data_IF_823220895486
#
_entry.id   IF_823220895486
#
_cell.length_a   1.000
_cell.length_b   1.000
_cell.length_c   1.000
_cell.angle_alpha   90.00
_cell.angle_beta   90.00
_cell.angle_gamma   90.00
#
_symmetry.space_group_name_H-M   'P 1'
#
loop_
_entity.id
_entity.type
_entity.pdbx_description
1 polymer ?
#
# COMPACT_ATOMS: atom_id res chain seq x y z
N UNK A 1 13.27 -7.61 -4.27
CA UNK A 1 13.63 -5.97 -4.79
C UNK A 1 12.69 -5.35 -5.73
N UNK A 2 11.47 -4.49 -5.20
CA UNK A 2 10.76 -4.18 -5.83
C UNK A 2 10.86 -2.42 -6.70
N UNK A 3 11.08 -2.42 -7.67
CA UNK A 3 11.44 -1.05 -8.44
C UNK A 3 10.36 -0.37 -8.16
N UNK A 4 10.38 0.60 -7.59
CA UNK A 4 9.45 2.05 -7.64
C UNK A 4 8.86 2.19 -9.22
N UNK A 5 7.44 2.06 -9.57
CA UNK A 5 7.07 2.43 -11.03
C UNK A 5 6.53 3.76 -10.64
N UNK A 6 7.67 4.33 -11.52
CA UNK A 6 7.49 5.72 -11.99
C UNK A 6 6.69 6.05 -13.18
N UNK A 7 5.16 6.52 -13.04
CA UNK A 7 4.28 6.88 -13.81
C UNK A 7 4.26 8.21 -14.09
N UNK A 8 4.20 8.43 -15.38
CA UNK A 8 4.28 10.29 -15.37
C UNK A 8 3.55 10.35 -16.55
N UNK A 9 2.24 11.44 -16.39
CA UNK A 9 1.40 12.12 -17.18
C UNK A 9 1.82 13.43 -18.05
N UNK A 10 3.06 13.88 -17.66
CA UNK A 10 3.79 15.16 -18.51
C UNK A 10 4.11 14.92 -19.74
N UNK A 11 3.91 15.94 -20.90
CA UNK A 11 4.92 15.85 -21.68
C UNK A 11 6.11 16.44 -21.71
N UNK A 12 6.89 15.82 -21.17
CA UNK A 12 8.49 16.10 -21.45
C UNK A 12 9.14 14.61 -22.19
N UNK A 13 10.41 15.31 -23.23
CA UNK A 13 10.74 14.83 -24.04
C UNK A 13 12.17 14.16 -23.71
N UNK A 14 12.68 14.23 -22.63
CA UNK A 14 13.78 13.58 -21.36
C UNK A 14 13.79 13.09 -20.73
N UNK A 15 14.06 11.79 -21.15
CA UNK A 15 14.10 10.32 -20.87
C UNK A 15 15.44 10.01 -19.87
N UNK A 16 15.28 10.51 -18.46
CA UNK A 16 16.27 9.66 -17.68
C UNK A 16 15.92 8.68 -16.69
N UNK A 17 16.63 7.94 -16.25
CA UNK A 17 16.59 6.90 -15.58
C UNK A 17 15.97 5.28 -16.22
N UNK A 18 16.83 4.45 -15.69
CA UNK A 18 15.88 2.99 -16.04
C UNK A 18 15.08 2.13 -15.08
N UNK A 19 14.08 1.75 -15.59
CA UNK A 19 12.73 0.97 -14.61
C UNK A 19 13.16 -0.63 -14.99
N UNK A 20 12.41 -1.32 -14.52
CA UNK A 20 12.19 -2.76 -14.78
C UNK A 20 10.87 -3.18 -15.13
N UNK A 21 10.21 -2.46 -15.68
CA UNK A 21 9.11 -2.62 -16.43
C UNK A 21 8.61 -1.67 -16.74
N UNK A 22 8.10 -1.87 -18.30
CA UNK A 22 7.76 -0.52 -19.19
C UNK A 22 7.27 -1.55 -20.34
N UNK A 23 6.42 -0.64 -21.58
CA UNK A 23 6.44 -1.04 -22.74
C UNK A 23 7.55 -1.42 -23.68
N UNK A 24 8.15 -2.46 -24.38
CA UNK A 24 8.64 -3.16 -25.43
C UNK A 24 9.74 -1.73 -26.32
N UNK A 25 8.28 -0.76 -26.03
CA UNK A 25 9.27 0.55 -26.95
C UNK A 25 10.18 1.21 -26.48
N UNK A 26 10.06 1.00 -24.98
CA UNK A 26 11.07 1.32 -23.76
C UNK A 26 12.32 0.39 -23.34
N UNK A 27 11.85 -0.80 -23.76
CA UNK A 27 13.37 -1.49 -23.52
C UNK A 27 14.65 -1.05 -23.89
N UNK A 28 15.74 -1.06 -22.83
CA UNK A 28 17.41 -0.75 -23.40
C UNK A 28 17.42 -1.15 -24.59
N UNK A 29 18.33 -0.40 -26.02
CA UNK A 29 18.81 -1.00 -26.95
C UNK A 29 19.64 -2.21 -26.53
N UNK A 30 20.16 -2.03 -25.62
CA UNK A 30 21.32 -3.41 -25.22
C UNK A 30 20.91 -4.73 -25.24
N UNK A 31 19.77 -4.87 -25.21
CA UNK A 31 18.59 -5.92 -24.16
C UNK A 31 18.46 -6.57 -25.62
N UNK A 32 18.08 -5.68 -26.51
CA UNK A 32 17.46 -6.26 -27.99
C UNK A 32 18.58 -7.18 -28.82
N UNK A 33 19.78 -7.08 -27.99
CA UNK A 33 21.31 -8.14 -28.57
C UNK A 33 21.53 -9.30 -27.65
N UNK A 34 20.44 -9.40 -26.89
CA UNK A 34 20.48 -10.57 -25.89
C UNK A 34 20.32 -12.06 -26.87
N UNK A 35 20.53 -12.73 -26.47
CA UNK A 35 19.51 -14.56 -27.25
C UNK A 35 18.11 -14.36 -26.75
N UNK A 36 17.20 -14.82 -27.34
CA UNK A 36 16.06 -15.19 -27.52
C UNK A 36 15.77 -15.52 -25.87
N UNK A 37 16.56 -16.83 -25.75
CA UNK A 37 16.28 -17.35 -24.42
C UNK A 37 16.97 -16.82 -22.74
N UNK A 38 17.38 -15.91 -23.17
CA UNK A 38 18.17 -15.00 -22.24
C UNK A 38 17.02 -13.54 -21.79
N UNK A 39 16.89 -13.23 -22.86
CA UNK A 39 15.71 -12.35 -23.21
C UNK A 39 14.48 -12.86 -22.30
N UNK A 40 14.06 -13.65 -22.57
CA UNK A 40 12.79 -14.59 -21.82
C UNK A 40 13.12 -14.82 -20.38
N UNK A 41 14.28 -15.24 -20.24
CA UNK A 41 14.76 -15.59 -18.45
C UNK A 41 15.02 -14.03 -18.20
N UNK A 42 15.51 -13.31 -19.18
CA UNK A 42 15.45 -12.14 -17.74
C UNK A 42 14.04 -11.38 -17.68
N UNK A 43 12.98 -11.82 -18.90
CA UNK A 43 11.36 -11.18 -18.72
C UNK A 43 10.87 -11.47 -17.42
N UNK A 44 11.10 -13.14 -17.57
CA UNK A 44 10.53 -13.94 -16.62
C UNK A 44 10.96 -13.54 -14.86
N UNK A 45 12.00 -13.24 -14.95
CA UNK A 45 13.10 -12.56 -13.41
C UNK A 45 12.92 -11.55 -13.35
N UNK A 46 12.24 -10.31 -13.99
CA UNK A 46 12.18 -9.45 -14.18
C UNK A 46 13.27 -8.40 -14.11
N UNK A 47 14.31 -9.16 -14.67
CA UNK A 47 15.38 -8.55 -15.20
C UNK A 47 15.61 -7.44 -16.30
N UNK A 48 14.72 -7.14 -17.16
CA UNK A 48 14.36 -6.71 -18.25
C UNK A 48 14.50 -4.91 -17.80
N UNK A 49 15.49 -4.25 -18.37
CA UNK A 49 15.71 -2.86 -18.18
C UNK A 49 14.99 -2.12 -19.11
N UNK A 50 13.99 -0.97 -18.47
CA UNK A 50 13.46 -0.29 -19.56
C UNK A 50 13.76 1.39 -19.58
N UNK A 51 14.09 2.63 -20.58
CA UNK A 51 14.24 3.54 -20.34
C UNK A 51 13.05 4.44 -19.60
N UNK A 52 13.30 4.88 -18.42
CA UNK A 52 12.15 5.67 -17.55
C UNK A 52 11.71 6.96 -18.67
N UNK A 53 10.41 7.02 -18.58
CA UNK A 53 10.03 8.62 -18.67
C UNK A 53 10.54 9.42 -17.58
N UNK A 54 11.14 10.52 -17.31
CA UNK A 54 11.59 11.17 -16.28
C UNK A 54 10.52 11.66 -16.07
N UNK A 55 10.19 11.77 -15.12
CA UNK A 55 9.08 12.09 -14.17
C UNK A 55 8.58 11.61 -12.79
N UNK A 56 9.44 12.23 -11.66
CA UNK A 56 9.30 11.88 -10.61
C UNK A 56 10.04 11.23 -9.42
N UNK A 57 11.21 11.20 -8.98
CA UNK A 57 11.66 10.04 -7.97
C UNK A 57 10.63 9.06 -6.97
N UNK A 58 10.65 7.86 -6.96
CA UNK A 58 10.10 7.37 -6.26
C UNK A 58 9.22 7.73 -5.56
N UNK A 59 8.13 7.76 -4.88
CA UNK A 59 7.53 8.14 -3.84
C UNK A 59 8.51 7.43 -2.34
N UNK A 60 8.79 8.41 -1.46
CA UNK A 60 9.43 7.86 -0.69
C UNK A 60 8.41 7.04 0.37
N UNK A 61 9.02 5.92 0.76
CA UNK A 61 7.85 5.71 1.56
C UNK A 61 8.06 5.72 3.25
N UNK A 62 6.67 5.77 3.84
CA UNK A 62 7.09 6.28 5.42
C UNK A 62 6.60 5.01 6.26
N UNK A 63 6.89 5.83 7.39
CA UNK A 63 6.08 4.48 8.67
C UNK A 63 5.25 4.35 8.63
N UNK A 64 4.91 3.25 8.70
CA UNK A 64 2.92 2.52 8.41
C UNK A 64 2.28 1.67 9.86
N UNK A 65 1.41 2.30 10.46
CA UNK A 65 0.77 1.42 11.16
C UNK A 65 -0.56 0.91 10.31
N UNK A 66 -0.30 -0.47 9.95
CA UNK A 66 -1.43 -1.39 9.06
C UNK A 66 -2.57 -1.87 9.53
N UNK A 67 -3.54 -1.06 10.07
CA UNK A 67 -5.28 -1.44 10.71
C UNK A 67 -5.34 -2.38 9.60
N UNK A 68 -5.40 -4.13 9.79
CA UNK A 68 -6.33 -4.43 9.25
C UNK A 68 -7.73 -4.97 9.68
N UNK A 69 -8.74 -5.36 8.68
CA UNK A 69 -9.87 -5.65 9.19
C UNK A 69 -9.78 -6.96 9.44
N UNK A 70 -10.27 -7.43 10.81
CA UNK A 70 -9.96 -8.96 10.74
C UNK A 70 -11.71 -9.29 11.09
N UNK A 71 -12.68 -8.54 10.90
CA UNK A 71 -13.74 -8.75 11.27
C UNK A 71 -14.24 -10.45 10.18
N UNK A 72 -15.60 -10.38 10.20
CA UNK A 72 -16.09 -11.88 9.18
C UNK A 72 -16.13 -11.60 8.54
N UNK A 73 -16.57 -9.69 8.07
CA UNK A 73 -17.11 -9.28 6.76
C UNK A 73 -15.42 -9.56 6.12
N UNK A 74 -14.66 -10.08 6.22
CA UNK A 74 -13.23 -10.05 5.28
C UNK A 74 -12.92 -11.73 4.89
N UNK A 75 -13.73 -12.19 5.33
CA UNK A 75 -14.16 -14.04 4.63
C UNK A 75 -14.55 -14.37 3.48
N UNK A 76 -13.13 -13.70 2.42
CA UNK A 76 -14.10 -14.34 1.26
C UNK A 76 -13.31 -13.41 0.65
N UNK A 77 -13.61 -12.96 -0.42
CA UNK A 77 -12.56 -12.08 -1.98
C UNK A 77 -11.94 -10.83 -1.02
N UNK A 78 -12.76 -10.28 -0.15
CA UNK A 78 -12.08 -9.03 0.68
C UNK A 78 -10.69 -9.07 1.00
N UNK A 79 -10.97 -10.25 1.82
CA UNK A 79 -9.79 -10.82 3.10
C UNK A 79 -8.77 -11.29 2.01
N UNK A 80 -9.04 -11.93 0.72
CA UNK A 80 -8.37 -12.32 -0.37
C UNK A 80 -7.28 -11.52 -0.55
N UNK A 81 -7.63 -10.55 -0.92
CA UNK A 81 -7.12 -9.20 -1.37
C UNK A 81 -6.26 -8.05 -0.33
N UNK A 82 -6.99 -7.92 0.84
CA UNK A 82 -6.39 -6.98 1.97
C UNK A 82 -5.57 -7.77 2.36
N UNK A 83 -5.29 -9.01 2.80
CA UNK A 83 -4.58 -9.73 3.95
C UNK A 83 -2.91 -9.89 2.72
N UNK A 84 -3.31 -10.04 1.82
CA UNK A 84 -2.21 -10.43 1.14
C UNK A 84 -1.32 -8.85 0.08
N UNK A 85 -2.15 -7.91 0.51
CA UNK A 85 -1.68 -6.54 0.29
C UNK A 85 -0.98 -6.21 1.46
N UNK A 86 -1.63 -6.06 2.41
CA UNK A 86 -0.81 -6.01 3.68
C UNK A 86 0.25 -6.50 4.14
N UNK A 87 0.43 -8.07 3.94
CA UNK A 87 1.74 -8.65 3.60
C UNK A 87 3.20 -8.07 2.96
N UNK A 88 2.12 -7.99 1.43
CA UNK A 88 3.17 -7.53 0.37
C UNK A 88 4.04 -6.21 0.84
N UNK A 89 3.08 -5.38 1.70
CA UNK A 89 3.65 -3.89 2.18
C UNK A 89 4.38 -4.24 3.59
N UNK A 90 3.81 -4.42 4.05
CA UNK A 90 4.89 -5.34 5.35
C UNK A 90 6.27 -5.70 5.28
N UNK A 91 6.45 -6.63 3.84
CA UNK A 91 7.65 -7.24 3.29
C UNK A 91 8.61 -6.37 2.91
N UNK A 92 7.92 -5.14 2.15
CA UNK A 92 8.39 -4.19 1.33
C UNK A 92 8.98 -2.95 2.19
N UNK A 93 8.42 -2.38 3.09
CA UNK A 93 8.68 -1.74 4.09
C UNK A 93 9.85 -2.25 5.19
N UNK A 94 9.79 -3.70 5.39
CA UNK A 94 10.84 -4.67 6.19
C UNK A 94 12.23 -4.32 5.06
N UNK A 95 12.15 -4.84 4.08
CA UNK A 95 13.34 -4.84 2.85
C UNK A 95 14.17 -4.10 3.26
N UNK A 96 13.14 -2.70 3.45
CA UNK A 96 13.77 -1.01 2.84
C UNK A 96 13.74 -0.29 4.98
N UNK A 97 14.33 -1.58 5.64
CA UNK A 97 14.10 -1.29 6.64
C UNK A 97 13.37 0.46 7.72
N UNK A 98 12.29 0.40 7.01
CA UNK A 98 11.32 1.47 7.25
C UNK A 98 10.73 0.28 8.42
N UNK A 99 10.03 1.21 9.50
CA UNK A 99 9.36 0.51 10.91
C UNK A 99 7.76 0.30 10.57
N UNK A 100 7.45 -0.51 10.74
CA UNK A 100 5.61 -1.01 10.38
C UNK A 100 4.86 -1.04 11.90
N UNK A 101 3.92 -1.27 12.24
CA UNK A 101 3.20 -2.14 13.19
C UNK A 101 1.56 -2.60 12.60
N UNK A 102 1.49 -3.87 12.76
CA UNK A 102 0.22 -4.32 12.58
C UNK A 102 -0.86 -3.79 13.93
N UNK A 103 -1.88 -3.30 13.64
CA UNK A 103 -2.93 -2.99 14.65
C UNK A 103 -4.16 -3.79 14.13
N UNK A 104 -4.96 -5.11 15.02
CA UNK A 104 -6.55 -5.23 14.44
C UNK A 104 -7.68 -4.46 14.66
N UNK A 105 -8.15 -4.37 13.54
CA UNK A 105 -9.52 -3.63 14.13
C UNK A 105 -10.47 -4.67 14.16
N UNK A 106 -10.64 -4.86 15.63
CA UNK A 106 -12.11 -5.60 16.01
C UNK A 106 -11.33 -6.22 17.59
N UNK A 107 -10.36 -6.31 17.36
CA UNK A 107 -9.67 -7.14 18.91
C UNK A 107 -8.48 -6.22 19.51
N UNK A 108 -8.25 -5.06 18.76
CA UNK A 108 -7.11 -4.09 19.06
C UNK A 108 -5.66 -4.32 19.53
N UNK A 109 -5.38 -5.82 19.22
CA UNK A 109 -3.87 -6.27 19.50
C UNK A 109 -2.99 -5.22 18.49
N UNK A 110 -2.03 -5.25 19.10
CA UNK A 110 -0.73 -4.64 17.98
C UNK A 110 0.24 -5.23 18.35
N UNK A 111 1.35 -5.27 17.16
CA UNK A 111 2.59 -6.27 16.68
C UNK A 111 3.00 -5.17 15.96
N UNK A 112 4.98 -5.48 16.30
CA UNK A 112 5.75 -4.91 15.51
C UNK A 112 5.87 -5.91 14.58
N UNK A 113 5.94 -5.35 13.52
CA UNK A 113 6.44 -6.54 12.05
C UNK A 113 7.83 -6.17 11.77
N UNK A 114 8.57 -6.49 12.56
CA UNK A 114 10.43 -6.86 12.74
C UNK A 114 10.35 -8.19 12.22
N UNK A 115 9.98 -8.96 12.28
CA UNK A 115 10.43 -10.49 11.85
C UNK A 115 9.40 -11.03 10.86
N UNK A 116 9.66 -12.00 10.31
CA UNK A 116 8.63 -13.08 9.22
C UNK A 116 7.76 -13.23 9.82
N UNK A 117 7.84 -13.79 11.29
CA UNK A 117 7.08 -14.59 11.98
C UNK A 117 6.09 -13.00 12.13
N UNK A 118 6.23 -12.32 12.68
CA UNK A 118 4.99 -11.24 13.00
C UNK A 118 4.26 -10.38 11.63
N UNK A 119 4.66 -10.90 10.47
CA UNK A 119 4.21 -10.65 9.30
C UNK A 119 3.06 -11.54 8.98
N UNK A 120 3.85 -12.80 9.17
CA UNK A 120 3.04 -13.83 9.19
C UNK A 120 1.25 -13.94 9.95
N UNK A 121 1.42 -13.01 11.25
CA UNK A 121 0.23 -12.23 11.58
C UNK A 121 -0.86 -11.81 10.80
N UNK A 122 -0.58 -10.94 9.80
CA UNK A 122 -1.68 -10.22 8.61
C UNK A 122 -2.27 -11.55 8.39
N UNK A 123 -1.67 -12.74 7.69
CA UNK A 123 -2.09 -13.67 7.17
C UNK A 123 -3.17 -14.57 7.55
N UNK A 124 -2.64 -15.29 9.03
CA UNK A 124 -3.10 -15.51 10.29
C UNK A 124 -3.72 -15.16 11.40
N UNK A 125 -4.18 -13.28 11.70
CA UNK A 125 -4.60 -13.55 12.59
C UNK A 125 -6.39 -13.22 12.31
N UNK A 126 -7.18 -13.67 12.99
CA UNK A 126 -8.73 -13.57 12.39
C UNK A 126 -9.34 -12.96 14.08
N UNK A 127 -10.42 -12.58 13.76
CA UNK A 127 -11.13 -12.30 15.21
C UNK A 127 -12.90 -12.35 14.76
N UNK A 128 -13.34 -12.52 15.52
CA UNK A 128 -14.83 -12.36 15.32
C UNK A 128 -15.97 -10.92 15.57
N UNK A 129 -15.06 -10.44 16.47
CA UNK A 129 -16.10 -9.15 16.80
C UNK A 129 -15.45 -8.20 15.59
N UNK A 130 -16.70 -7.36 16.11
CA UNK A 130 -16.79 -6.22 14.73
C UNK A 130 -15.77 -4.80 15.29
N UNK A 131 -15.76 -4.83 16.51
CA UNK A 131 -15.04 -3.75 17.38
C UNK A 131 -15.63 -2.54 17.02
N UNK A 132 -14.72 -1.58 17.83
CA UNK A 132 -15.66 -0.38 17.55
C UNK A 132 -14.85 0.52 16.56
N UNK A 133 -14.91 1.04 15.74
CA UNK A 133 -13.92 1.73 14.67
C UNK A 133 -13.08 2.92 14.86
N UNK A 134 -14.03 3.38 15.83
CA UNK A 134 -13.37 4.78 16.38
C UNK A 134 -12.72 4.76 17.41
N UNK A 135 -12.93 3.64 18.17
CA UNK A 135 -12.03 3.63 19.21
C UNK A 135 -10.72 2.81 18.48
N UNK A 136 -10.72 1.78 17.64
CA UNK A 136 -9.54 1.45 16.95
C UNK A 136 -8.53 2.32 16.15
N UNK A 137 -9.16 3.32 15.76
CA UNK A 137 -8.48 3.96 14.92
C UNK A 137 -8.08 5.10 16.23
N UNK A 138 -8.49 5.78 16.86
CA UNK A 138 -8.21 6.68 17.95
C UNK A 138 -6.96 5.52 18.77
N UNK A 139 -6.99 4.81 18.82
CA UNK A 139 -5.65 3.46 19.57
C UNK A 139 -4.86 3.68 18.54
N UNK A 140 -4.74 3.52 16.83
CA UNK A 140 -3.73 3.65 16.19
C UNK A 140 -3.30 4.77 15.98
N UNK A 141 -3.99 5.95 16.44
CA UNK A 141 -3.74 7.73 16.66
C UNK A 141 -2.56 7.95 17.22
N UNK A 142 -2.88 7.02 18.98
CA UNK A 142 -2.09 7.29 20.17
C UNK A 142 -0.64 6.40 19.72
N UNK A 143 -0.41 5.88 18.91
CA UNK A 143 0.72 4.94 18.52
C UNK A 143 1.39 5.11 17.46
N UNK A 144 1.20 6.85 16.94
CA UNK A 144 2.23 7.67 15.90
C UNK A 144 3.62 7.72 16.52
N UNK A 145 3.76 7.84 17.65
CA UNK A 145 4.57 8.72 17.80
C UNK A 145 5.50 7.29 18.32
N UNK A 146 4.96 6.41 18.41
CA UNK A 146 6.26 5.16 18.49
C UNK A 146 7.08 4.75 17.44
N UNK A 147 6.41 5.46 16.20
CA UNK A 147 7.19 5.21 14.92
C UNK A 147 7.89 6.72 14.47
N UNK A 148 7.56 7.78 15.07
CA UNK A 148 8.29 8.63 14.92
C UNK A 148 9.41 8.99 14.87
N UNK A 149 10.48 8.58 16.08
CA UNK A 149 11.68 8.47 16.05
C UNK A 149 12.66 7.68 15.05
N UNK A 150 12.00 6.96 14.53
CA UNK A 150 12.78 5.63 13.48
C UNK A 150 12.90 6.29 12.13
N UNK A 151 12.29 7.28 11.64
CA UNK A 151 12.19 7.97 10.24
C UNK A 151 12.52 9.41 9.82
N UNK A 152 12.96 9.69 8.84
CA UNK A 152 12.53 11.45 8.83
C UNK A 152 11.28 12.00 8.03
N UNK A 153 10.25 10.58 7.36
CA UNK A 153 9.06 11.15 7.03
C UNK A 153 7.95 10.61 8.44
N UNK A 154 7.06 11.73 8.33
CA UNK A 154 5.92 11.81 8.99
C UNK A 154 5.05 9.93 8.85
N UNK A 155 5.02 8.88 9.97
CA UNK A 155 4.17 7.86 9.96
C UNK A 155 2.35 8.31 9.34
N UNK A 156 2.06 7.16 9.11
CA UNK A 156 0.51 6.93 8.69
C UNK A 156 0.06 5.93 8.78
N UNK A 157 -1.45 6.16 8.99
CA UNK A 157 -2.15 4.85 9.25
C UNK A 157 -2.88 4.67 8.38
N UNK A 158 -2.47 3.14 7.80
CA UNK A 158 -3.08 2.92 6.41
C UNK A 158 -3.97 1.32 7.35
N UNK A 159 -5.71 2.14 6.51
CA UNK A 159 -6.86 1.28 6.83
C UNK A 159 -7.12 0.25 5.76
N UNK A 160 -6.97 -0.92 5.98
CA UNK A 160 -7.39 -2.08 5.03
C UNK A 160 -8.33 -2.80 5.19
N UNK A 161 -9.43 -2.81 4.49
CA UNK A 161 -11.03 -2.85 4.87
C UNK A 161 -12.00 -2.91 3.76
N UNK A 162 -13.22 -3.30 3.84
CA UNK A 162 -14.28 -3.08 2.63
C UNK A 162 -15.46 -1.83 3.00
N UNK A 163 -15.74 -1.65 1.91
CA UNK A 163 -16.42 -0.44 1.67
C UNK A 163 -17.53 0.06 2.47
N UNK A 164 -17.81 -0.93 3.56
CA UNK A 164 -19.49 -0.44 4.49
C UNK A 164 -18.75 -0.47 5.75
N UNK A 165 -17.52 -0.24 5.86
CA UNK A 165 -16.85 -0.19 7.39
C UNK A 165 -16.89 0.64 7.99
N UNK A 166 -17.94 0.96 9.47
CA UNK A 166 -17.89 1.85 10.14
C UNK A 166 -19.33 2.58 10.04
N UNK A 167 -19.90 2.09 9.16
CA UNK A 167 -21.29 2.57 8.22
C UNK A 167 -21.85 3.56 9.51
N UNK A 168 -21.92 2.58 10.89
CA UNK A 168 -22.87 3.01 11.92
C UNK A 168 -22.45 4.10 12.28
N UNK A 169 -21.07 5.06 12.26
CA UNK A 169 -20.52 5.50 12.88
C UNK A 169 -20.29 6.67 12.35
N UNK A 170 -21.73 7.95 11.42
CA UNK A 170 -21.68 8.84 10.38
C UNK A 170 -20.27 9.79 11.04
N UNK A 171 -21.31 10.33 12.50
CA UNK A 171 -20.46 11.08 13.77
C UNK A 171 -19.26 11.01 13.95
N UNK A 172 -18.07 10.43 13.41
CA UNK A 172 -17.21 10.15 13.80
C UNK A 172 -15.92 11.07 13.83
N UNK A 173 -15.14 11.24 14.48
CA UNK A 173 -14.20 12.44 14.05
C UNK A 173 -13.31 12.48 12.95
N UNK A 174 -13.00 13.68 12.62
CA UNK A 174 -11.54 13.28 11.53
C UNK A 174 -10.72 12.66 12.31
N UNK A 175 -9.56 11.88 11.68
CA UNK A 175 -8.44 10.97 12.21
C UNK A 175 -7.29 11.52 11.44
N UNK A 176 -6.28 12.33 12.17
CA UNK A 176 -4.82 12.92 11.49
C UNK A 176 -4.51 11.52 10.78
N UNK A 177 -3.58 11.80 9.59
CA UNK A 177 -2.45 10.55 9.03
C UNK A 177 -3.52 9.67 8.68
N UNK A 178 -4.97 9.14 8.63
CA UNK A 178 -5.70 7.95 8.48
C UNK A 178 -5.89 7.93 7.08
N UNK A 179 -5.28 7.02 6.29
CA UNK A 179 -5.43 6.49 4.81
C UNK A 179 -6.04 5.14 4.81
N UNK A 180 -7.12 5.80 4.02
CA UNK A 180 -8.01 4.38 3.67
C UNK A 180 -7.50 3.19 1.88
N UNK A 181 -7.37 2.03 2.40
CA UNK A 181 -7.73 1.22 1.36
C UNK A 181 -8.90 -0.07 1.53
N UNK A 182 -9.86 0.43 0.12
CA UNK A 182 -11.22 -0.26 0.48
C UNK A 182 -11.38 -0.93 -0.57
N UNK A 183 -12.35 -1.69 -0.19
CA UNK A 183 -12.20 -2.95 -1.26
C UNK A 183 -13.91 -3.30 -1.21
N UNK A 184 -14.98 -3.40 -2.87
CA UNK A 184 -15.75 -3.16 -3.42
C UNK A 184 -16.25 -4.72 -2.80
N UNK A 185 -17.19 -4.94 -2.31
CA UNK A 185 -18.00 -6.66 -2.32
C UNK A 185 -18.28 -6.71 -3.90
N UNK A 186 -18.16 -8.03 -4.46
CA UNK A 186 -18.78 -8.20 -5.23
C UNK A 186 -20.17 -8.00 -5.74
N UNK A 187 -20.32 -7.06 -7.19
CA UNK A 187 -21.44 -6.85 -7.43
C UNK A 187 -22.19 -5.37 -6.78
N UNK A 188 -21.59 -4.63 -5.91
CA UNK A 188 -21.79 -3.56 -5.32
C UNK A 188 -20.46 -2.48 -5.06
N UNK A 189 -21.15 -1.20 -5.67
CA UNK A 189 -20.00 -0.62 -5.43
C UNK A 189 -20.22 1.07 -4.59
N UNK A 190 -20.70 0.70 -3.54
CA UNK A 190 -21.35 1.89 -2.66
C UNK A 190 -19.69 3.24 -2.52
N UNK A 191 -20.23 3.78 -2.36
CA UNK A 191 -18.98 4.86 -1.89
C UNK A 191 -18.29 4.69 -0.50
N UNK A 192 -17.13 4.57 -0.09
CA UNK A 192 -16.77 3.88 1.25
C UNK A 192 -17.16 5.00 2.34
N UNK A 193 -18.05 4.19 3.61
CA UNK A 193 -18.94 5.21 4.58
C UNK A 193 -17.73 5.90 5.31
N UNK A 194 -16.22 5.42 4.96
CA UNK A 194 -15.11 6.19 6.13
C UNK A 194 -14.44 7.11 5.07
N UNK A 195 -14.66 6.80 3.75
CA UNK A 195 -13.77 8.17 3.11
C UNK A 195 -13.84 9.50 2.79
N UNK A 196 -14.83 10.09 4.00
CA UNK A 196 -14.38 11.25 4.18
C UNK A 196 -13.59 11.52 5.72
N UNK A 197 -13.66 10.44 6.32
CA UNK A 197 -12.40 10.47 7.54
C UNK A 197 -10.98 10.61 7.50
N UNK A 198 -10.59 9.95 5.98
CA UNK A 198 -9.76 9.99 5.49
C UNK A 198 -8.59 11.18 4.63
N UNK A 199 -7.81 11.33 5.21
CA UNK A 199 -6.86 12.38 4.54
C UNK A 199 -6.95 12.43 2.94
N UNK A 200 -6.50 10.99 2.85
CA UNK A 200 -6.07 10.01 0.90
C UNK A 200 -6.64 8.41 1.23
N UNK A 201 -7.50 8.05 0.12
CA UNK A 201 -8.32 7.12 0.04
C UNK A 201 -8.35 6.51 -1.37
N UNK A 202 -8.57 5.12 -1.51
CA UNK A 202 -8.64 4.89 -2.66
C UNK A 202 -9.83 3.66 -2.30
N UNK A 203 -10.28 2.95 -3.64
CA UNK A 203 -11.17 2.08 -3.33
C UNK A 203 -10.79 1.09 -4.70
N UNK A 204 -11.13 0.01 -4.63
CA UNK A 204 -11.07 -1.13 -5.50
C UNK A 204 -11.80 -1.76 -5.51
N UNK A 205 -11.75 -2.79 -6.77
CA UNK A 205 -12.95 -4.19 -6.37
C UNK A 205 -12.08 -5.22 -6.28
N UNK A 206 -12.56 -6.70 -5.86
CA UNK A 206 -11.77 -7.58 -5.49
C UNK A 206 -10.87 -8.33 -6.80
N UNK A 207 -11.47 -7.88 -7.59
CA UNK A 207 -11.00 -8.15 -9.03
C UNK A 207 -9.92 -7.57 -9.81
N UNK A 208 -9.23 -6.64 -9.20
CA UNK A 208 -8.45 -5.27 -9.48
C UNK A 208 -6.85 -5.55 -8.75
N UNK A 209 -6.61 -6.68 -9.15
CA UNK A 209 -5.36 -6.94 -8.32
C UNK A 209 -4.11 -6.42 -8.80
N UNK A 210 -3.82 -6.30 -10.12
CA UNK A 210 -2.67 -6.12 -10.84
C UNK A 210 -2.77 -4.27 -10.28
N UNK A 211 -3.48 -3.71 -10.21
CA UNK A 211 -3.62 -1.98 -9.48
C UNK A 211 -3.14 -1.40 -7.49
N UNK A 212 -3.07 -2.84 -6.89
CA UNK A 212 -2.90 -2.94 -5.35
C UNK A 212 -1.95 -2.53 -5.17
N UNK A 213 -0.68 -2.84 -5.81
CA UNK A 213 0.48 -2.37 -5.61
C UNK A 213 0.63 -0.94 -5.75
N UNK A 214 0.06 -0.13 -7.10
CA UNK A 214 0.44 0.97 -7.62
C UNK A 214 -0.49 1.81 -6.60
N UNK A 215 -1.56 1.73 -5.71
CA UNK A 215 -2.70 2.19 -5.10
C UNK A 215 -2.03 2.28 -3.56
N UNK A 216 -1.41 1.06 -3.62
CA UNK A 216 -0.92 0.99 -1.74
C UNK A 216 0.78 2.22 -1.52
N UNK A 217 1.37 1.85 -2.49
CA UNK A 217 2.10 2.65 -2.64
C UNK A 217 2.03 4.71 -2.94
N UNK A 218 0.68 4.87 -3.49
CA UNK A 218 0.67 6.10 -3.69
C UNK A 218 0.13 6.51 -2.34
N UNK A 219 -0.80 5.62 -1.57
CA UNK A 219 -1.61 5.71 -0.09
C UNK A 219 -0.12 5.86 0.91
N UNK A 220 0.93 5.39 0.81
CA UNK A 220 1.83 5.61 1.81
C UNK A 220 2.62 6.49 1.41
N UNK A 221 3.13 7.19 0.30
CA UNK A 221 3.87 7.55 -0.02
C UNK A 221 4.00 9.15 -0.12
N UNK A 222 4.92 9.35 0.16
CA UNK A 222 5.41 11.08 -0.23
C UNK A 222 5.16 11.53 -1.34
N UNK A 223 4.32 12.73 -1.72
CA UNK A 223 4.57 13.23 -3.30
C UNK A 223 5.90 13.88 -2.99
N UNK A 224 7.43 14.22 -4.01
CA UNK A 224 7.82 14.74 -3.84
C UNK A 224 7.98 15.91 -3.95
N UNK A 225 8.85 17.12 -2.49
CA UNK A 225 8.95 18.15 -2.23
C UNK A 225 9.87 18.60 -3.63
N UNK A 226 8.92 19.76 -5.01
CA UNK A 226 9.90 19.82 -5.54
C UNK A 226 10.69 21.40 -4.95
N UNK A 227 11.73 21.34 -4.50
CA UNK A 227 12.24 22.26 -4.50
C UNK A 227 12.71 22.71 -5.73
N UNK A 228 11.82 24.00 -5.99
CA UNK A 228 11.97 24.88 -6.56
C UNK A 228 12.88 25.64 -6.01
N UNK A 229 14.19 25.71 -6.70
CA UNK A 229 15.60 26.44 -6.84
C UNK A 229 15.15 27.87 -7.82
#
# INVERSE_FOLDING_TARGET
MSAGTAQGTGIGIDRSGYSRTGPLTALLPSQFALPEDLLLWRYLNGGLLYRARSGQEPPQLRPVIIVLDTSPATLGPIGALIRPAALALATTLSQKQIPALFHSAGDEKVFFLQTPTDRLRLLTHRHGNLGDPVISIQKAESLLGSLQHEHPLEPVILLLTHSFWGVEFEDAPNFRRLRGFFVHYPDISPQPAWANKCEQWAVLRHTDISKVAAVIGRLIGSEPVSTVK
#
